data_IF_804254308189
#
_entry.id   IF_804254308189
#
_cell.length_a   1.000
_cell.length_b   1.000
_cell.length_c   1.000
_cell.angle_alpha   90.00
_cell.angle_beta   90.00
_cell.angle_gamma   90.00
#
_symmetry.space_group_name_H-M   'P 1'
#
loop_
_entity.id
_entity.type
_entity.pdbx_description
1 polymer ?
#
# COMPACT_ATOMS: atom_id res chain seq x y z
N UNK A 1 -59.02 21.80 17.69
CA UNK A 1 -58.76 22.78 16.13
C UNK A 1 -57.35 22.10 15.69
N UNK A 2 -57.46 20.91 15.09
CA UNK A 2 -55.87 20.62 14.26
C UNK A 2 -55.48 21.82 13.57
N UNK A 3 -54.71 22.70 13.86
CA UNK A 3 -53.78 23.41 13.27
C UNK A 3 -52.77 22.73 12.60
N UNK A 4 -52.94 22.48 10.92
CA UNK A 4 -51.86 22.05 10.18
C UNK A 4 -50.40 22.72 10.38
N UNK A 5 -49.23 22.40 10.45
CA UNK A 5 -48.25 22.45 10.61
C UNK A 5 -47.84 23.74 9.64
N UNK A 6 -46.90 24.50 10.10
CA UNK A 6 -47.00 25.89 9.04
C UNK A 6 -46.37 25.72 8.29
N UNK A 7 -46.14 25.90 6.64
CA UNK A 7 -45.23 25.49 5.75
C UNK A 7 -43.84 25.30 5.92
N UNK A 8 -43.69 26.62 6.63
CA UNK A 8 -41.97 26.36 7.03
C UNK A 8 -41.78 25.49 8.27
N UNK A 9 -42.35 25.23 9.13
CA UNK A 9 -42.21 24.04 9.89
C UNK A 9 -41.97 22.89 9.02
N UNK A 10 -42.73 22.30 8.15
CA UNK A 10 -42.66 20.98 6.89
C UNK A 10 -41.34 21.50 6.51
N UNK A 11 -41.02 22.61 5.71
CA UNK A 11 -39.84 22.39 5.00
C UNK A 11 -38.65 22.86 6.03
N UNK A 12 -38.27 23.20 7.17
CA UNK A 12 -37.11 22.96 8.30
C UNK A 12 -37.10 21.22 8.88
N UNK A 13 -38.33 20.80 8.59
CA UNK A 13 -38.38 19.22 8.90
C UNK A 13 -37.36 18.42 8.42
N UNK A 14 -38.39 18.66 6.53
CA UNK A 14 -37.59 18.06 5.15
C UNK A 14 -36.17 18.19 5.23
N UNK A 15 -35.61 19.52 5.35
CA UNK A 15 -34.27 19.92 5.41
C UNK A 15 -33.43 19.55 6.39
N UNK A 16 -34.02 19.03 7.66
CA UNK A 16 -33.35 18.27 8.58
C UNK A 16 -33.24 17.05 8.59
N UNK A 17 -34.51 16.02 7.87
CA UNK A 17 -34.73 14.41 7.70
C UNK A 17 -33.17 14.75 6.14
N UNK A 18 -33.02 15.46 5.11
CA UNK A 18 -32.14 15.43 3.76
C UNK A 18 -30.73 15.67 4.12
N UNK A 19 -30.80 16.54 5.33
CA UNK A 19 -28.72 16.97 5.77
C UNK A 19 -28.73 15.44 6.88
N UNK A 20 -29.38 14.73 7.48
CA UNK A 20 -29.17 13.90 8.19
C UNK A 20 -29.35 12.33 7.30
N UNK A 21 -29.70 12.62 6.41
CA UNK A 21 -29.24 11.51 5.23
C UNK A 21 -28.05 11.82 4.91
N UNK A 22 -27.95 12.48 4.19
CA UNK A 22 -26.87 13.37 3.28
C UNK A 22 -25.17 12.89 4.00
N UNK A 23 -25.12 13.44 5.65
CA UNK A 23 -24.48 13.20 6.34
C UNK A 23 -24.14 11.41 6.80
N UNK A 24 -24.94 10.83 7.13
CA UNK A 24 -25.05 9.28 6.92
C UNK A 24 -24.60 9.00 5.66
N UNK A 25 -24.27 9.01 4.81
CA UNK A 25 -23.76 8.91 3.39
C UNK A 25 -22.90 9.34 3.81
N UNK A 26 -22.15 10.58 3.92
CA UNK A 26 -20.76 10.97 4.12
C UNK A 26 -19.89 9.91 4.80
N UNK A 27 -20.76 9.51 6.75
CA UNK A 27 -19.92 8.70 7.67
C UNK A 27 -19.88 7.26 6.32
N UNK A 28 -20.74 7.01 6.22
CA UNK A 28 -20.81 5.67 5.52
C UNK A 28 -19.23 5.59 4.68
N UNK A 29 -19.48 6.81 3.62
CA UNK A 29 -17.93 7.06 2.77
C UNK A 29 -16.89 6.76 3.55
N UNK A 30 -16.68 7.76 4.23
CA UNK A 30 -15.01 7.86 5.70
C UNK A 30 -14.99 6.63 5.64
N UNK A 31 -16.24 5.76 6.68
CA UNK A 31 -15.57 4.27 7.17
C UNK A 31 -15.21 3.55 6.29
N UNK A 32 -15.86 3.38 5.13
CA UNK A 32 -15.36 3.01 4.02
C UNK A 32 -13.62 2.75 3.84
N UNK A 33 -13.57 4.52 3.12
CA UNK A 33 -12.57 4.52 3.09
C UNK A 33 -11.12 4.31 4.27
N UNK A 34 -11.43 4.84 5.34
CA UNK A 34 -10.64 4.15 6.09
C UNK A 34 -10.28 3.14 6.25
N UNK A 35 -11.04 1.81 6.33
CA UNK A 35 -10.63 0.30 5.29
C UNK A 35 -10.06 0.65 4.56
N UNK A 36 -10.31 1.25 3.45
CA UNK A 36 -9.31 0.95 2.41
C UNK A 36 -7.91 1.70 2.42
N UNK A 37 -7.93 2.56 3.59
CA UNK A 37 -6.34 3.26 3.64
C UNK A 37 -5.38 1.83 4.67
N UNK A 38 -6.39 0.88 5.76
CA UNK A 38 -5.58 0.26 6.36
C UNK A 38 -5.00 -0.88 5.12
N UNK A 39 -5.69 -1.56 4.57
CA UNK A 39 -5.38 -2.31 3.60
C UNK A 39 -4.20 -1.75 2.50
N UNK A 40 -4.16 -0.54 2.13
CA UNK A 40 -3.14 0.46 1.36
C UNK A 40 -1.84 0.19 2.56
N UNK A 41 -2.04 0.68 3.35
CA UNK A 41 -0.74 1.07 4.38
C UNK A 41 -0.24 -0.81 5.42
N UNK A 42 -1.18 -1.71 5.65
CA UNK A 42 -0.71 -2.68 5.04
C UNK A 42 -0.11 -3.52 3.97
N UNK A 43 -0.29 -3.02 2.68
CA UNK A 43 0.54 -3.09 1.25
C UNK A 43 1.82 -2.65 1.27
N UNK A 44 2.07 -1.43 1.61
CA UNK A 44 2.63 -0.53 1.99
C UNK A 44 4.52 -1.14 2.79
N UNK A 45 3.85 -1.94 4.28
CA UNK A 45 4.78 -2.41 5.07
C UNK A 45 5.07 -3.47 4.58
N UNK A 46 4.36 -4.40 3.52
CA UNK A 46 4.93 -5.97 2.74
C UNK A 46 5.31 -5.69 2.03
N UNK A 47 5.13 -4.34 0.85
CA UNK A 47 6.69 -3.78 0.28
C UNK A 47 8.22 -3.25 0.64
N UNK A 48 7.96 -2.59 1.81
CA UNK A 48 8.82 -2.39 2.71
C UNK A 48 9.46 -3.37 3.05
N UNK A 49 9.01 -4.70 3.62
CA UNK A 49 9.74 -6.21 3.73
C UNK A 49 10.25 -6.86 2.57
N UNK A 50 9.42 -6.81 1.89
CA UNK A 50 10.25 -7.24 0.45
C UNK A 50 11.05 -6.94 -0.37
N UNK A 51 11.29 -5.36 0.18
CA UNK A 51 12.91 -4.43 -0.64
C UNK A 51 13.39 -4.95 0.90
N UNK A 52 13.58 -5.05 1.88
CA UNK A 52 14.52 -5.11 3.07
C UNK A 52 15.53 -6.45 2.57
N UNK A 53 14.62 -7.58 2.49
CA UNK A 53 15.24 -8.88 1.98
C UNK A 53 15.51 -8.46 0.60
N UNK A 54 15.45 -8.12 -0.25
CA UNK A 54 16.00 -7.68 -1.51
C UNK A 54 17.33 -7.28 -1.34
N UNK A 55 17.48 -6.38 -0.20
CA UNK A 55 18.45 -5.50 0.05
C UNK A 55 19.44 -6.56 0.53
N UNK A 56 18.75 -7.08 1.75
CA UNK A 56 20.18 -8.48 2.39
C UNK A 56 20.57 -9.21 1.16
N UNK A 57 19.76 -9.63 -0.11
CA UNK A 57 19.96 -10.77 -0.82
C UNK A 57 21.07 -9.54 -1.81
N UNK A 58 21.30 -8.79 -2.02
CA UNK A 58 22.21 -7.82 -2.41
C UNK A 58 23.66 -7.71 -2.30
N UNK A 59 23.41 -7.78 -0.69
CA UNK A 59 24.45 -7.70 0.49
C UNK A 59 25.11 -9.17 0.02
N UNK A 60 24.40 -10.54 0.03
CA UNK A 60 24.76 -12.07 0.09
C UNK A 60 25.59 -12.03 -1.40
N UNK A 61 25.02 -11.15 -2.32
CA UNK A 61 25.37 -11.56 -3.64
C UNK A 61 26.80 -10.70 -4.08
N UNK A 62 26.91 -9.34 -2.99
CA UNK A 62 28.37 -8.96 -3.43
C UNK A 62 29.30 -9.74 -2.33
N UNK A 63 28.84 -10.30 -1.31
CA UNK A 63 30.06 -11.19 -0.98
C UNK A 63 30.03 -12.46 -1.31
N UNK A 64 29.41 -13.26 -2.66
CA UNK A 64 29.92 -14.14 -3.10
C UNK A 64 30.71 -13.75 -4.35
N UNK A 65 30.51 -12.57 -4.86
CA UNK A 65 31.18 -11.89 -5.64
C UNK A 65 32.80 -11.37 -5.27
N UNK A 66 32.76 -11.61 -4.10
CA UNK A 66 34.25 -11.53 -3.15
C UNK A 66 35.03 -12.55 -3.57
N UNK A 67 34.14 -13.78 -2.70
CA UNK A 67 34.97 -15.10 -3.02
C UNK A 67 35.24 -15.02 -4.67
N UNK A 68 34.35 -15.15 -5.46
CA UNK A 68 34.99 -15.54 -6.56
C UNK A 68 36.25 -14.46 -6.73
N UNK A 69 36.38 -13.43 -6.85
CA UNK A 69 37.37 -12.61 -7.20
C UNK A 69 38.47 -13.20 -6.20
N UNK A 70 38.76 -13.68 -5.30
CA UNK A 70 39.95 -13.80 -4.42
C UNK A 70 40.12 -15.97 -4.97
N UNK A 71 38.83 -16.29 -5.41
CA UNK A 71 39.18 -17.70 -6.12
C UNK A 71 40.56 -17.57 -6.94
N UNK A 72 40.24 -16.51 -8.10
CA UNK A 72 40.53 -16.28 -9.48
C UNK A 72 41.60 -15.75 -9.21
N UNK A 73 42.28 -15.04 -8.01
CA UNK A 73 43.33 -14.28 -7.72
C UNK A 73 44.39 -15.77 -7.24
N UNK A 74 44.24 -16.73 -6.38
CA UNK A 74 44.86 -17.79 -5.74
C UNK A 74 45.08 -18.83 -7.13
N UNK A 75 44.39 -18.81 -7.49
CA UNK A 75 44.69 -19.91 -9.03
C UNK A 75 46.74 -19.45 -9.67
N UNK A 76 47.04 -18.37 -9.52
CA UNK A 76 47.82 -17.66 -10.27
C UNK A 76 49.24 -17.29 -9.50
N UNK A 77 48.91 -17.73 -8.28
CA UNK A 77 50.71 -17.62 -7.65
C UNK A 77 51.29 -18.72 -7.37
N UNK A 78 52.20 -19.19 -8.12
CA UNK A 78 52.47 -20.66 -8.03
C UNK A 78 53.32 -20.64 -6.37
N UNK A 79 53.90 -21.98 -6.08
CA UNK A 79 54.93 -22.70 -5.16
C UNK A 79 54.51 -22.75 -3.74
N UNK A 80 54.01 -23.07 -2.94
CA UNK A 80 53.43 -23.52 -1.53
C UNK A 80 52.69 -24.74 -1.53
N UNK A 81 52.89 -25.61 -0.73
CA UNK A 81 51.85 -26.41 -0.40
C UNK A 81 50.27 -26.97 -1.13
N UNK A 82 50.52 -27.90 -1.90
CA UNK A 82 49.51 -28.53 -2.69
C UNK A 82 48.43 -28.96 -1.39
N UNK A 83 48.49 -29.53 -0.69
CA UNK A 83 47.63 -29.72 0.26
C UNK A 83 46.92 -28.17 1.01
N UNK A 84 47.49 -28.22 1.20
CA UNK A 84 46.66 -26.54 2.30
C UNK A 84 45.85 -25.82 0.84
N UNK A 85 46.38 -25.92 -0.44
CA UNK A 85 45.81 -25.36 -1.52
C UNK A 85 44.40 -25.69 -1.90
N UNK A 86 43.95 -27.28 -1.69
CA UNK A 86 43.02 -27.87 -1.95
C UNK A 86 42.41 -27.82 -0.80
N UNK A 87 42.21 -27.88 0.26
CA UNK A 87 41.47 -27.64 1.70
C UNK A 87 41.04 -26.02 1.54
N UNK A 88 41.88 -24.77 1.45
CA UNK A 88 41.45 -23.46 1.06
C UNK A 88 40.36 -23.19 -0.27
N UNK A 89 40.83 -24.16 -1.40
CA UNK A 89 39.46 -23.96 -2.57
C UNK A 89 38.29 -24.80 -1.93
N UNK A 90 38.49 -25.89 -1.73
CA UNK A 90 36.88 -26.93 -0.62
C UNK A 90 36.55 -25.80 -0.04
N UNK A 91 36.83 -25.05 1.04
CA UNK A 91 36.72 -24.16 1.88
C UNK A 91 35.74 -22.71 0.98
N UNK A 92 36.83 -22.26 0.01
CA UNK A 92 35.91 -21.26 -0.75
C UNK A 92 34.84 -21.28 -1.31
N UNK A 93 34.35 -22.87 -1.98
CA UNK A 93 33.28 -23.31 -2.71
C UNK A 93 32.52 -23.71 -1.78
N UNK A 94 33.05 -24.12 -0.58
CA UNK A 94 31.37 -24.65 0.51
C UNK A 94 30.71 -22.74 0.91
N UNK A 95 31.96 -21.72 1.09
CA UNK A 95 31.12 -20.40 1.30
C UNK A 95 30.27 -19.76 0.85
N UNK A 96 30.80 -20.23 -1.00
CA UNK A 96 29.76 -19.59 -2.13
C UNK A 96 29.04 -20.29 -2.31
N UNK A 97 28.96 -22.14 -2.10
CA UNK A 97 27.59 -22.48 -2.33
C UNK A 97 26.52 -22.02 -1.32
N UNK A 98 27.35 -21.97 0.34
CA UNK A 98 26.46 -21.37 0.89
C UNK A 98 25.55 -19.99 1.13
N UNK A 99 26.68 -18.98 0.00
CA UNK A 99 26.37 -17.60 0.27
C UNK A 99 24.89 -17.32 -1.04
N UNK A 100 25.25 -18.11 -2.13
CA UNK A 100 24.12 -18.58 -3.28
C UNK A 100 23.03 -18.79 -2.73
N UNK A 101 23.09 -19.70 -2.14
CA UNK A 101 21.88 -20.93 -1.49
C UNK A 101 20.99 -19.69 -0.08
N UNK A 102 21.63 -18.84 0.38
CA UNK A 102 21.37 -17.64 0.98
C UNK A 102 20.47 -16.93 0.50
N UNK A 103 21.47 -16.09 -0.81
CA UNK A 103 20.47 -14.95 -1.57
C UNK A 103 19.50 -15.72 -1.84
N UNK A 104 19.59 -16.92 -3.00
CA UNK A 104 18.34 -17.12 -4.02
C UNK A 104 17.55 -17.34 -2.50
N UNK A 105 17.01 -17.99 -1.20
CA UNK A 105 16.46 -18.13 -0.34
C UNK A 105 15.73 -16.73 0.47
N UNK A 106 16.52 -15.66 -0.11
CA UNK A 106 16.21 -14.56 0.28
C UNK A 106 15.37 -13.72 -0.71
N UNK A 107 15.88 -13.75 -2.12
CA UNK A 107 15.17 -13.32 -3.07
C UNK A 107 13.88 -14.00 -3.39
N UNK A 108 13.57 -15.64 -2.87
CA UNK A 108 12.39 -15.95 -3.37
C UNK A 108 11.42 -16.15 -1.74
N UNK A 109 12.03 -15.23 -0.67
CA UNK A 109 11.53 -14.71 0.29
C UNK A 109 10.91 -13.77 0.35
N UNK A 110 11.29 -12.42 -0.74
CA UNK A 110 11.33 -11.36 -1.12
C UNK A 110 9.61 -11.62 -1.75
N UNK A 111 9.16 -12.49 -2.30
CA UNK A 111 8.18 -13.18 -3.06
C UNK A 111 6.84 -12.58 -2.33
N UNK A 112 6.77 -13.74 -1.07
CA UNK A 112 5.44 -13.72 -0.16
C UNK A 112 5.54 -12.43 0.10
N UNK A 113 6.06 -11.56 1.04
CA UNK A 113 5.24 -10.34 1.19
C UNK A 113 5.20 -9.14 -0.22
N UNK A 114 5.71 -9.42 -0.93
CA UNK A 114 5.56 -8.66 -2.50
C UNK A 114 3.95 -9.05 -2.96
N UNK A 115 3.73 -10.11 -2.91
CA UNK A 115 2.81 -11.03 -3.16
C UNK A 115 1.28 -10.30 -2.40
N UNK A 116 1.39 -10.52 -0.96
CA UNK A 116 0.88 -10.34 0.39
C UNK A 116 0.38 -8.62 -0.35
N UNK A 117 1.22 -7.90 -0.95
CA UNK A 117 1.42 -6.56 -1.09
C UNK A 117 0.22 -6.31 -2.23
N UNK A 118 0.39 -6.69 -3.27
CA UNK A 118 -0.32 -6.48 -4.35
C UNK A 118 -1.82 -7.31 -4.08
N UNK A 119 -1.77 -7.91 -3.44
CA UNK A 119 -3.25 -8.76 -2.65
C UNK A 119 -3.92 -7.33 -2.24
N UNK A 120 -3.13 -7.16 -1.12
CA UNK A 120 -3.73 -6.10 0.15
C UNK A 120 -4.21 -5.07 -0.90
N UNK A 121 -3.66 -4.26 -1.38
CA UNK A 121 -3.53 -3.00 -2.44
C UNK A 121 -4.71 -3.25 -3.23
N UNK A 122 -5.03 -4.60 -4.09
CA UNK A 122 -5.57 -5.12 -5.11
C UNK A 122 -7.28 -5.27 -4.47
N UNK A 123 -7.73 -5.63 -3.06
CA UNK A 123 -8.58 -5.64 -2.20
C UNK A 123 -8.68 -4.18 -1.93
N UNK A 124 -7.72 -3.64 -1.52
CA UNK A 124 -8.24 -2.22 -1.37
C UNK A 124 -9.03 -1.24 -2.36
N UNK A 125 -8.76 -1.71 -3.80
CA UNK A 125 -9.43 -0.74 -4.36
C UNK A 125 -10.21 -1.49 -4.94
N UNK A 126 -10.49 -2.86 -4.96
CA UNK A 126 -12.12 -3.53 -5.22
C UNK A 126 -13.12 -2.93 -3.95
N UNK A 127 -13.04 -2.52 -2.87
CA UNK A 127 -13.43 -1.83 -1.79
C UNK A 127 -13.91 -0.57 -2.03
N UNK A 128 -13.08 0.17 -2.56
CA UNK A 128 -13.15 1.61 -2.45
C UNK A 128 -14.54 2.45 -3.05
N UNK A 129 -14.99 3.02 -2.21
CA UNK A 129 -16.57 3.14 -2.40
C UNK A 129 -16.99 4.34 -3.57
N UNK A 130 -18.08 3.49 -4.48
CA UNK A 130 -18.38 3.81 -5.72
C UNK A 130 -19.01 5.31 -5.21
N UNK A 131 -19.57 5.95 -4.38
CA UNK A 131 -20.34 7.04 -3.99
C UNK A 131 -19.25 7.83 -3.72
N UNK A 132 -17.68 7.86 -3.37
CA UNK A 132 -16.88 8.64 -3.61
C UNK A 132 -16.84 9.08 -4.80
N UNK A 133 -16.51 8.18 -6.12
CA UNK A 133 -15.82 8.45 -7.22
C UNK A 133 -17.26 9.63 -7.59
N UNK A 134 -18.68 9.27 -7.25
CA UNK A 134 -19.57 10.01 -7.48
C UNK A 134 -19.41 11.38 -7.05
N UNK A 135 -19.48 11.75 -5.76
CA UNK A 135 -19.37 12.90 -5.20
C UNK A 135 -18.24 13.46 -4.80
N UNK A 136 -16.97 12.82 -5.21
CA UNK A 136 -15.83 13.94 -5.23
C UNK A 136 -14.94 13.07 -6.73
N UNK A 137 -15.36 13.34 -7.39
CA UNK A 137 -14.47 13.07 -9.02
C UNK A 137 -13.49 13.23 -9.26
N UNK A 138 -13.44 14.89 -8.92
CA UNK A 138 -11.52 14.92 -9.51
C UNK A 138 -10.75 14.64 -8.01
N UNK A 139 -11.01 14.24 -6.85
CA UNK A 139 -10.13 13.78 -5.93
C UNK A 139 -9.83 12.06 -5.71
N UNK A 140 -10.77 11.86 -6.49
CA UNK A 140 -11.33 10.22 -6.71
C UNK A 140 -10.71 9.75 -7.92
N UNK A 141 -10.76 10.71 -9.24
CA UNK A 141 -10.32 10.22 -10.13
C UNK A 141 -9.28 9.46 -10.43
N UNK A 142 -8.23 9.61 -9.74
CA UNK A 142 -6.72 8.69 -9.93
C UNK A 142 -6.57 7.83 -8.78
N UNK A 143 -7.48 7.84 -7.99
CA UNK A 143 -7.79 6.46 -6.81
C UNK A 143 -7.67 5.10 -7.36
N UNK A 144 -6.50 3.97 -7.42
CA UNK A 144 -6.76 2.98 -7.39
C UNK A 144 -6.50 2.78 -9.21
N UNK A 145 -6.04 3.65 -10.17
CA UNK A 145 -5.86 3.32 -11.60
C UNK A 145 -4.38 3.07 -11.87
N UNK A 146 -3.53 3.20 -11.13
CA UNK A 146 -2.42 3.03 -11.73
C UNK A 146 -2.25 1.07 -11.19
N UNK A 147 -1.44 0.73 -12.03
CA UNK A 147 -1.07 -0.41 -11.83
C UNK A 147 0.08 -0.75 -11.09
N UNK A 148 0.18 -1.73 -10.47
CA UNK A 148 1.15 -2.55 -9.47
C UNK A 148 2.12 -3.24 -10.44
N UNK A 149 3.23 -3.64 -10.68
CA UNK A 149 4.01 -4.44 -10.95
C UNK A 149 4.10 -5.70 -10.67
N UNK A 150 4.23 -6.69 -11.09
CA UNK A 150 4.61 -7.82 -10.22
C UNK A 150 6.22 -8.24 -10.20
N UNK A 151 7.12 -8.74 -8.99
CA UNK A 151 7.97 -9.33 -9.01
C UNK A 151 8.50 -10.90 -10.29
N UNK A 152 9.68 -10.62 -10.13
CA UNK A 152 10.27 -12.27 -11.05
C UNK A 152 10.90 -12.94 -9.90
N UNK A 153 10.34 -14.31 -10.05
CA UNK A 153 11.07 -15.11 -9.06
C UNK A 153 12.47 -15.73 -9.79
N UNK A 154 12.92 -15.90 -9.08
CA UNK A 154 13.87 -16.79 -9.20
C UNK A 154 14.15 -18.09 -9.65
N UNK A 155 14.47 -18.69 -10.53
CA UNK A 155 13.86 -19.53 -11.30
C UNK A 155 15.21 -20.62 -10.99
N UNK A 156 15.07 -21.70 -10.29
CA UNK A 156 15.99 -22.89 -10.32
C UNK A 156 16.73 -23.55 -11.24
N UNK A 157 15.85 -23.34 -12.76
CA UNK A 157 16.54 -24.40 -13.92
C UNK A 157 17.42 -22.80 -14.61
N UNK A 158 17.31 -21.43 -14.11
CA UNK A 158 18.31 -20.88 -15.00
C UNK A 158 19.89 -20.69 -14.16
N UNK A 159 19.81 -21.12 -13.22
CA UNK A 159 20.99 -21.19 -11.78
C UNK A 159 21.38 -22.65 -12.15
N UNK A 160 20.83 -23.76 -12.83
CA UNK A 160 21.12 -24.80 -13.04
C UNK A 160 22.14 -25.10 -14.00
N UNK A 161 21.49 -24.52 -14.76
CA UNK A 161 22.17 -24.33 -16.46
C UNK A 161 23.39 -23.79 -16.62
N UNK A 162 23.36 -22.44 -15.84
CA UNK A 162 24.95 -21.75 -15.76
C UNK A 162 26.51 -22.63 -15.15
N UNK A 163 25.87 -22.93 -13.80
CA UNK A 163 26.83 -23.79 -13.01
C UNK A 163 27.48 -24.72 -13.86
N UNK A 164 26.81 -25.38 -14.56
CA UNK A 164 27.39 -26.62 -16.16
C UNK A 164 28.36 -26.30 -16.95
N UNK A 165 28.65 -24.38 -16.81
CA UNK A 165 30.36 -24.17 -17.73
C UNK A 165 31.07 -23.77 -16.95
N UNK A 166 31.26 -24.64 -15.35
CA UNK A 166 32.34 -23.94 -14.75
C UNK A 166 32.38 -22.60 -14.37
N UNK A 167 34.01 -22.18 -13.95
CA UNK A 167 34.05 -20.73 -13.20
C UNK A 167 33.90 -19.58 -14.10
N UNK A 168 33.37 -19.91 -15.49
CA UNK A 168 32.91 -18.38 -16.34
C UNK A 168 31.49 -18.62 -16.17
N UNK A 169 30.62 -20.00 -15.52
CA UNK A 169 29.34 -19.85 -15.48
C UNK A 169 28.83 -19.65 -14.24
N UNK A 170 29.88 -19.49 -13.30
CA UNK A 170 29.56 -19.31 -11.90
C UNK A 170 29.85 -17.34 -11.77
N UNK A 171 30.49 -16.60 -12.52
CA UNK A 171 30.60 -15.55 -12.45
C UNK A 171 29.26 -15.13 -13.63
N UNK A 172 29.33 -15.21 -14.84
CA UNK A 172 27.91 -15.11 -15.08
C UNK A 172 26.94 -15.02 -14.60
N UNK A 173 26.35 -16.01 -13.74
CA UNK A 173 25.28 -16.47 -12.57
C UNK A 173 25.07 -15.73 -12.11
N UNK A 174 26.17 -15.05 -11.32
CA UNK A 174 26.42 -13.93 -10.40
C UNK A 174 26.49 -12.41 -10.69
N UNK A 175 26.59 -12.43 -12.05
CA UNK A 175 26.08 -11.02 -12.77
C UNK A 175 24.38 -10.76 -13.24
N UNK A 176 24.50 -12.46 -13.61
CA UNK A 176 22.69 -12.31 -14.05
C UNK A 176 21.59 -12.39 -12.72
N UNK A 177 22.05 -12.56 -11.89
CA UNK A 177 21.58 -12.73 -10.11
C UNK A 177 21.58 -11.41 -9.76
N UNK A 178 23.03 -10.66 -9.65
CA UNK A 178 22.76 -9.25 -9.71
C UNK A 178 21.48 -8.20 -10.53
N UNK A 179 21.50 -8.38 -11.44
CA UNK A 179 20.68 -7.36 -12.42
C UNK A 179 18.90 -8.40 -12.22
N UNK A 180 18.88 -9.36 -11.82
CA UNK A 180 17.61 -9.76 -11.23
C UNK A 180 17.17 -9.24 -10.14
N UNK A 181 18.39 -9.13 -8.93
CA UNK A 181 17.76 -8.30 -7.78
C UNK A 181 17.69 -7.10 -7.90
N UNK A 182 17.95 -6.16 -8.87
CA UNK A 182 18.27 -4.90 -8.92
C UNK A 182 16.77 -4.59 -9.81
N UNK A 183 16.37 -5.19 -10.74
CA UNK A 183 15.41 -5.57 -11.45
C UNK A 183 14.13 -5.23 -10.54
N UNK A 184 14.22 -6.53 -9.49
CA UNK A 184 13.20 -7.10 -8.46
C UNK A 184 12.92 -5.68 -7.34
N UNK A 185 14.26 -4.90 -6.72
CA UNK A 185 14.18 -3.56 -6.04
C UNK A 185 14.08 -2.56 -6.91
N UNK A 186 14.02 -2.33 -7.91
CA UNK A 186 13.33 -0.72 -9.13
C UNK A 186 11.79 -1.31 -8.85
N UNK A 187 11.29 -2.61 -9.29
CA UNK A 187 9.73 -2.95 -8.91
C UNK A 187 9.26 -2.64 -7.78
N UNK A 188 9.52 -3.31 -6.54
CA UNK A 188 9.63 -2.64 -5.33
C UNK A 188 9.38 -1.75 -5.45
N UNK A 189 10.47 -0.70 -5.67
CA UNK A 189 10.82 0.87 -5.17
C UNK A 189 9.27 1.77 -5.77
N UNK A 190 9.35 1.40 -7.33
CA UNK A 190 8.16 1.69 -7.88
C UNK A 190 6.99 1.78 -7.56
N UNK A 191 6.65 0.60 -6.83
CA UNK A 191 5.65 0.09 -6.30
C UNK A 191 4.99 0.96 -5.07
N UNK A 192 5.99 1.09 -4.32
CA UNK A 192 6.34 1.63 -2.97
C UNK A 192 5.98 3.53 -3.03
N UNK A 193 6.54 3.85 -4.47
CA UNK A 193 6.14 5.51 -4.86
C UNK A 193 5.04 5.30 -5.05
N UNK A 194 4.16 4.63 -5.85
CA UNK A 194 2.86 4.35 -6.32
C UNK A 194 1.96 4.44 -5.02
N UNK A 195 2.81 3.47 -4.20
CA UNK A 195 1.12 3.46 -2.74
C UNK A 195 1.44 4.67 -2.10
N UNK A 196 2.69 5.11 -2.13
CA UNK A 196 2.62 6.31 -1.33
C UNK A 196 2.07 7.17 -2.01
N UNK A 197 1.88 7.18 -3.26
CA UNK A 197 1.16 9.04 -4.19
C UNK A 197 -0.74 8.07 -3.91
N UNK A 198 -0.83 7.01 -4.31
CA UNK A 198 -2.10 6.43 -3.66
C UNK A 198 -2.62 6.89 -2.80
N UNK A 199 -1.73 6.77 -1.43
CA UNK A 199 -2.06 6.96 0.08
C UNK A 199 -2.54 8.56 0.44
N UNK A 200 -1.78 9.21 -0.33
CA UNK A 200 -1.60 10.28 0.04
C UNK A 200 -3.34 11.31 -0.42
N UNK A 201 -3.19 10.55 -1.92
CA UNK A 201 -4.67 10.62 -2.33
C UNK A 201 -5.90 10.57 -1.66
N UNK A 202 -5.77 9.77 -1.09
CA UNK A 202 -6.45 8.85 0.33
C UNK A 202 -6.85 9.81 1.29
N UNK A 203 -5.72 10.09 1.96
CA UNK A 203 -5.59 11.54 2.72
C UNK A 203 -5.89 12.54 2.85
N UNK A 204 -5.98 12.87 1.50
CA UNK A 204 -6.49 14.17 0.93
C UNK A 204 -8.20 14.02 0.97
N UNK A 205 -8.52 13.34 0.32
CA UNK A 205 -10.34 12.70 0.27
C UNK A 205 -10.51 12.58 1.10
N UNK A 206 -10.11 11.93 2.14
CA UNK A 206 -10.32 11.40 3.99
C UNK A 206 -10.93 13.19 4.45
N UNK A 207 -10.30 13.79 4.62
CA UNK A 207 -10.03 15.22 4.84
C UNK A 207 -10.98 16.02 4.48
N UNK A 208 -11.06 15.26 2.85
CA UNK A 208 -12.17 16.55 2.22
C UNK A 208 -13.80 16.39 3.09
N UNK A 209 -13.90 14.77 2.99
CA UNK A 209 -14.76 14.16 3.96
C UNK A 209 -15.21 14.30 4.80
N UNK A 210 -14.13 14.46 5.81
CA UNK A 210 -14.19 14.98 7.15
C UNK A 210 -14.74 16.85 7.39
N UNK A 211 -14.05 17.32 6.49
CA UNK A 211 -14.35 18.80 6.58
C UNK A 211 -15.57 19.10 6.25
N UNK A 212 -16.38 18.24 5.15
CA UNK A 212 -18.11 18.25 4.82
C UNK A 212 -18.73 18.26 5.93
N UNK A 213 -18.39 16.75 6.35
CA UNK A 213 -19.15 16.33 7.76
C UNK A 213 -19.43 17.40 8.97
N UNK A 214 -18.23 18.10 9.01
CA UNK A 214 -18.22 19.32 10.17
C UNK A 214 -18.99 20.30 10.24
N UNK A 215 -19.48 20.50 8.32
CA UNK A 215 -20.28 21.57 7.87
C UNK A 215 -21.48 21.23 7.72
N UNK A 216 -21.73 20.06 7.66
CA UNK A 216 -23.14 19.12 7.77
C UNK A 216 -23.33 18.92 9.02
N UNK A 217 -22.40 18.89 10.23
CA UNK A 217 -23.08 19.00 11.49
C UNK A 217 -23.34 20.27 12.06
N UNK A 218 -22.73 21.01 11.38
CA UNK A 218 -22.84 22.89 12.10
C UNK A 218 -24.45 22.97 11.54
N UNK A 219 -24.43 22.73 10.16
CA UNK A 219 -26.17 23.13 9.38
C UNK A 219 -27.39 22.36 10.12
N UNK A 220 -27.04 20.93 10.43
CA UNK A 220 -28.21 20.40 11.32
C UNK A 220 -28.27 21.13 12.65
N UNK A 221 -27.22 21.62 13.82
CA UNK A 221 -27.44 22.16 14.62
C UNK A 221 -28.16 23.74 14.13
N UNK A 222 -28.28 24.63 13.59
CA UNK A 222 -28.71 25.46 13.29
C UNK A 222 -29.69 25.06 12.89
N UNK A 223 -30.35 24.29 11.78
CA UNK A 223 -31.50 23.63 11.27
C UNK A 223 -32.85 23.39 12.50
N UNK A 224 -32.05 22.40 13.22
CA UNK A 224 -32.85 22.17 14.95
C UNK A 224 -33.04 23.55 15.50
N UNK A 225 -32.07 24.40 15.58
CA UNK A 225 -32.36 25.89 16.60
C UNK A 225 -33.42 26.28 15.78
N UNK A 226 -33.48 26.35 14.46
CA UNK A 226 -34.38 27.13 14.29
C UNK A 226 -36.35 26.47 13.76
N UNK A 227 -35.60 25.13 14.02
CA UNK A 227 -37.06 24.08 14.40
C UNK A 227 -37.68 24.88 15.85
N UNK A 228 -36.68 24.54 16.51
CA UNK A 228 -37.38 24.95 17.68
C UNK A 228 -37.88 26.48 18.29
N UNK A 229 -37.17 27.59 17.58
CA UNK A 229 -37.50 28.70 17.40
C UNK A 229 -38.92 29.07 16.87
N UNK A 230 -39.17 28.36 15.31
CA UNK A 230 -40.72 28.06 15.14
C UNK A 230 -41.44 27.66 15.70
N UNK A 231 -41.68 26.65 16.29
CA UNK A 231 -42.44 25.81 17.59
C UNK A 231 -42.67 27.01 18.58
N UNK A 232 -41.65 27.68 18.78
CA UNK A 232 -42.01 28.92 20.40
C UNK A 232 -42.68 29.68 19.47
N UNK A 233 -42.96 30.34 18.74
CA UNK A 233 -43.50 31.37 17.61
C UNK A 233 -44.69 30.83 17.52
N UNK A 234 -45.30 29.76 16.73
CA UNK A 234 -46.34 28.95 16.63
C UNK A 234 -46.73 28.74 18.15
N UNK A 235 -46.41 28.04 19.37
CA UNK A 235 -46.92 28.03 20.30
C UNK A 235 -47.16 29.36 21.09
N UNK A 236 -47.01 30.61 20.72
CA UNK A 236 -46.65 31.50 21.72
C UNK A 236 -48.31 32.34 20.48
N UNK A 237 -48.12 32.43 19.23
CA UNK A 237 -49.47 32.49 18.66
C UNK A 237 -50.84 31.50 18.51
N UNK A 238 -50.58 30.51 19.27
CA UNK A 238 -51.28 30.31 19.83
C UNK A 238 -51.92 30.47 20.98
N UNK A 239 -51.61 30.54 21.87
CA UNK A 239 -52.07 30.77 23.00
C UNK A 239 -52.46 32.27 22.85
N UNK A 240 -51.99 33.16 22.11
CA UNK A 240 -52.69 34.60 22.05
C UNK A 240 -54.20 34.84 21.43
N UNK A 241 -53.89 33.79 20.72
CA UNK A 241 -55.35 33.62 20.39
C UNK A 241 -56.27 33.24 20.94
N UNK A 242 -56.32 32.44 21.89
CA UNK A 242 -56.73 31.55 22.95
C UNK A 242 -57.36 32.47 23.99
N UNK A 243 -56.31 33.56 24.39
CA UNK A 243 -56.98 34.61 25.37
C UNK A 243 -57.79 35.95 24.81
N UNK A 244 -58.06 35.46 23.87
CA UNK A 244 -58.89 37.03 22.93
C UNK A 244 -60.78 36.22 22.50
#
# INVERSE_FOLDING_TARGET
VSSAPSERLRAIEGNISQQEHLRSVESTILNKLEQTLRLVSKGESQFQKAMQLLKQAQEKNQGARVINNVEVCCEYTGEEDQESFEENEQNLKRAEVQLQGERDRLVNSAQVPANEAYVSITNAWSHFPEEARSRYPVMASEIGRVPLARLQSASATETFLCDAMGTFGEAFNNNMMDQKIQENMQVVSQSLQIVATQKNLLQTLKTAIRNNLLMMNSQLTTLKQQLEEEKVVIFEGLHNRYLQ
#
